data_IF_726605483937
#
_entry.id   IF_726605483937
#
_cell.length_a   1.000
_cell.length_b   1.000
_cell.length_c   1.000
_cell.angle_alpha   90.00
_cell.angle_beta   90.00
_cell.angle_gamma   90.00
#
_symmetry.space_group_name_H-M   'P 1'
#
loop_
_entity.id
_entity.type
_entity.pdbx_description
1 polymer ?
#
# COMPACT_ATOMS: atom_id res chain seq x y z
N UNK A 1 14.68 -22.53 -32.60
CA UNK A 1 13.63 -21.64 -33.22
C UNK A 1 11.97 -22.50 -33.35
N UNK A 2 12.08 -23.73 -32.90
CA UNK A 2 10.62 -24.91 -33.71
C UNK A 2 9.96 -24.74 -32.07
N UNK A 3 10.52 -25.23 -31.07
CA UNK A 3 9.76 -24.95 -29.73
C UNK A 3 9.26 -23.81 -29.30
N UNK A 4 9.61 -22.69 -29.32
CA UNK A 4 8.55 -21.41 -28.60
C UNK A 4 7.64 -21.04 -29.28
N UNK A 5 7.24 -21.60 -30.72
CA UNK A 5 5.88 -21.83 -31.50
C UNK A 5 5.20 -22.85 -30.85
N UNK A 6 5.18 -24.13 -30.34
CA UNK A 6 4.49 -24.97 -29.96
C UNK A 6 3.77 -24.24 -28.54
N UNK A 7 4.46 -23.98 -27.66
CA UNK A 7 3.40 -23.67 -26.39
C UNK A 7 2.51 -22.73 -26.29
N UNK A 8 2.99 -21.74 -27.32
CA UNK A 8 1.30 -20.71 -27.08
C UNK A 8 0.18 -21.52 -28.00
N UNK A 9 0.45 -22.31 -29.06
CA UNK A 9 -0.36 -22.85 -29.35
C UNK A 9 -1.28 -23.50 -29.10
N UNK A 10 -1.09 -24.46 -27.54
CA UNK A 10 -1.63 -25.15 -26.66
C UNK A 10 -2.66 -24.41 -25.81
N UNK A 11 -2.31 -23.60 -24.94
CA UNK A 11 -2.83 -22.51 -24.03
C UNK A 11 -3.64 -21.45 -24.47
N UNK A 12 -4.71 -21.76 -25.21
CA UNK A 12 -6.07 -20.60 -24.93
C UNK A 12 -5.99 -20.72 -23.67
N UNK A 13 -5.44 -19.24 -22.64
CA UNK A 13 -6.42 -19.55 -21.61
C UNK A 13 -7.67 -18.02 -21.98
N UNK A 14 -8.95 -18.78 -22.23
CA UNK A 14 -9.97 -17.70 -22.13
C UNK A 14 -10.43 -17.26 -20.34
N UNK A 15 -9.59 -15.81 -20.20
CA UNK A 15 -10.06 -15.35 -18.94
C UNK A 15 -11.49 -15.38 -19.13
N UNK A 16 -12.29 -15.67 -18.52
CA UNK A 16 -14.13 -14.66 -18.53
C UNK A 16 -14.04 -13.94 -17.76
N UNK A 17 -14.25 -13.27 -18.00
CA UNK A 17 -14.29 -11.63 -17.13
C UNK A 17 -15.51 -11.91 -16.01
N UNK A 18 -16.26 -12.86 -16.12
CA UNK A 18 -17.53 -12.82 -14.99
C UNK A 18 -17.19 -14.10 -13.47
N UNK A 19 -16.22 -14.86 -13.92
CA UNK A 19 -15.45 -15.86 -13.15
C UNK A 19 -14.50 -15.21 -11.63
N UNK A 20 -13.44 -14.13 -12.58
CA UNK A 20 -13.02 -13.34 -11.74
C UNK A 20 -13.89 -12.77 -10.49
N UNK A 21 -14.71 -11.88 -11.54
CA UNK A 21 -15.59 -11.13 -10.49
C UNK A 21 -15.71 -11.59 -9.17
N UNK A 22 -16.84 -12.40 -8.97
CA UNK A 22 -16.95 -12.68 -7.78
C UNK A 22 -16.17 -13.21 -6.90
N UNK A 23 -15.09 -13.70 -7.02
CA UNK A 23 -13.81 -13.71 -6.31
C UNK A 23 -13.20 -12.61 -6.15
N UNK A 24 -12.85 -11.35 -6.98
CA UNK A 24 -12.80 -10.00 -6.23
C UNK A 24 -13.61 -9.87 -5.49
N UNK A 25 -14.76 -9.70 -5.23
CA UNK A 25 -15.69 -9.19 -4.33
C UNK A 25 -15.09 -9.73 -2.93
N UNK A 26 -15.62 -11.14 -3.42
CA UNK A 26 -15.01 -12.10 -1.77
C UNK A 26 -13.84 -11.59 -1.49
N UNK A 27 -12.29 -11.13 -1.85
CA UNK A 27 -11.57 -10.75 -1.30
C UNK A 27 -12.00 -9.79 -0.74
N UNK A 28 -12.35 -8.64 -1.41
CA UNK A 28 -12.66 -7.13 -1.20
C UNK A 28 -13.18 -6.77 0.06
N UNK A 29 -14.46 -8.11 0.40
CA UNK A 29 -15.06 -7.99 1.69
C UNK A 29 -14.10 -8.52 2.66
N UNK A 30 -13.55 -9.67 2.32
CA UNK A 30 -12.35 -10.12 3.63
C UNK A 30 -11.21 -9.20 3.84
N UNK A 31 -10.84 -8.22 2.66
CA UNK A 31 -9.87 -7.33 2.93
C UNK A 31 -10.16 -6.13 3.88
N UNK A 32 -11.87 -6.05 3.20
CA UNK A 32 -12.59 -5.03 4.07
C UNK A 32 -12.82 -5.13 5.83
N UNK A 33 -13.28 -6.17 5.90
CA UNK A 33 -13.06 -6.92 6.93
C UNK A 33 -11.91 -7.18 7.98
N UNK A 34 -10.72 -7.82 7.62
CA UNK A 34 -9.04 -7.23 8.01
C UNK A 34 -8.91 -5.84 8.50
N UNK A 35 -9.74 -5.03 7.49
CA UNK A 35 -8.85 -3.37 7.73
C UNK A 35 -10.18 -2.84 9.01
N UNK A 36 -11.35 -3.03 8.89
CA UNK A 36 -12.25 -2.82 9.77
C UNK A 36 -11.69 -3.51 11.05
N UNK A 37 -11.34 -4.75 11.41
CA UNK A 37 -10.87 -5.13 12.32
C UNK A 37 -9.88 -4.18 13.17
N UNK A 38 -8.74 -3.57 12.26
CA UNK A 38 -7.47 -2.75 12.67
C UNK A 38 -8.20 -1.60 13.89
N UNK A 39 -7.07 -0.54 14.61
CA UNK A 39 -7.32 0.15 15.54
C UNK A 39 -6.72 1.89 14.24
N UNK A 40 -7.73 2.31 14.68
CA UNK A 40 -7.72 3.68 13.43
C UNK A 40 -7.41 4.83 14.33
N UNK A 41 -6.24 5.44 14.20
CA UNK A 41 -5.21 5.99 14.98
C UNK A 41 -5.32 7.28 14.14
N UNK A 42 -5.58 8.63 14.96
CA UNK A 42 -5.30 9.76 14.10
C UNK A 42 -3.56 10.66 14.60
N UNK A 43 -2.87 11.14 14.08
CA UNK A 43 -1.63 11.69 14.36
C UNK A 43 -1.99 13.14 13.91
N UNK A 44 -1.87 14.15 15.01
CA UNK A 44 -0.88 15.34 14.79
C UNK A 44 0.65 15.23 15.14
N UNK A 45 1.14 15.77 14.22
CA UNK A 45 2.77 16.37 14.18
C UNK A 45 3.33 15.99 15.54
N UNK A 46 4.59 15.89 15.50
CA UNK A 46 5.25 16.54 17.05
C UNK A 46 5.03 18.20 16.96
N UNK A 47 4.89 19.09 17.91
CA UNK A 47 5.02 20.31 18.37
C UNK A 47 5.96 20.73 17.15
N UNK A 48 5.89 22.02 16.17
CA UNK A 48 7.04 22.72 15.68
C UNK A 48 7.67 22.06 14.48
N UNK A 49 6.96 20.52 13.73
CA UNK A 49 6.91 19.66 12.60
C UNK A 49 5.98 19.48 12.15
N UNK A 50 5.66 19.10 10.75
CA UNK A 50 4.67 18.80 9.52
C UNK A 50 4.82 17.26 8.83
N UNK A 51 3.69 17.02 8.69
CA UNK A 51 3.82 15.48 7.79
C UNK A 51 4.26 16.20 6.33
N UNK A 52 4.86 15.31 5.84
CA UNK A 52 5.01 15.63 3.97
C UNK A 52 4.35 14.37 3.60
N UNK A 53 3.61 14.79 2.54
CA UNK A 53 2.62 14.36 1.64
C UNK A 53 2.89 14.02 0.19
N UNK A 54 2.44 13.14 0.25
CA UNK A 54 2.94 12.62 -1.59
C UNK A 54 1.45 12.39 -2.53
N UNK A 55 1.49 12.34 -3.59
CA UNK A 55 -0.28 11.44 -4.50
C UNK A 55 0.16 9.85 -4.01
N UNK A 56 1.34 9.30 -3.60
CA UNK A 56 1.48 7.76 -2.99
C UNK A 56 1.89 7.45 -1.72
N UNK A 57 1.59 8.32 -0.80
CA UNK A 57 2.08 8.72 0.03
C UNK A 57 1.87 7.53 1.67
N UNK A 58 1.29 6.02 0.85
CA UNK A 58 0.99 5.22 2.03
C UNK A 58 2.25 4.29 1.70
N UNK A 59 2.40 3.71 3.53
CA UNK A 59 3.42 2.64 3.50
C UNK A 59 3.04 1.47 4.52
N UNK A 60 3.51 0.81 4.05
CA UNK A 60 3.36 -0.43 4.59
C UNK A 60 4.31 -1.07 5.51
N UNK A 61 4.33 -1.04 6.82
CA UNK A 61 4.94 -1.11 7.61
C UNK A 61 4.70 -2.69 8.30
N UNK A 62 5.82 -3.54 8.12
CA UNK A 62 5.71 -5.32 8.41
C UNK A 62 5.68 -5.44 9.93
N UNK A 63 5.47 -6.79 10.54
CA UNK A 63 5.86 -6.56 12.22
C UNK A 63 7.43 -6.81 12.18
N UNK A 64 7.77 -6.21 13.26
CA UNK A 64 9.43 -5.94 13.47
C UNK A 64 10.60 -7.81 12.78
N UNK A 65 9.56 -8.54 13.00
CA UNK A 65 10.25 -9.72 12.99
C UNK A 65 10.10 -10.25 11.29
N UNK A 66 9.70 -9.52 10.04
CA UNK A 66 9.25 -9.82 9.05
C UNK A 66 10.75 -10.01 8.08
N UNK A 67 11.16 -10.62 7.40
CA UNK A 67 12.43 -10.54 6.25
C UNK A 67 12.10 -9.76 5.46
N UNK A 68 11.02 -8.74 4.96
CA UNK A 68 11.31 -7.79 3.63
C UNK A 68 10.15 -7.02 4.16
N UNK A 69 10.54 -5.64 4.24
CA UNK A 69 9.61 -4.49 4.68
C UNK A 69 8.91 -3.93 3.56
N UNK A 70 9.17 -4.53 2.24
CA UNK A 70 8.27 -4.44 0.94
C UNK A 70 6.66 -5.54 0.70
N UNK A 71 7.62 -6.49 1.28
CA UNK A 71 6.36 -7.73 0.49
C UNK A 71 5.26 -8.10 1.77
N UNK A 72 4.69 -6.73 2.23
CA UNK A 72 2.87 -6.97 3.02
C UNK A 72 2.34 -6.12 2.35
N UNK A 73 1.26 -6.74 2.03
CA UNK A 73 -0.01 -6.14 1.72
C UNK A 73 -0.82 -5.43 2.67
N UNK A 74 -1.73 -4.77 1.93
CA UNK A 74 -2.88 -3.68 2.95
C UNK A 74 -3.22 -4.98 3.79
N UNK A 75 -3.96 -6.10 3.44
CA UNK A 75 -4.77 -7.27 3.56
C UNK A 75 -4.43 -8.08 5.06
N UNK A 76 -2.69 -7.76 5.33
CA UNK A 76 -2.28 -8.58 6.75
C UNK A 76 -2.47 -8.17 7.68
N UNK A 77 -3.55 -8.96 8.38
CA UNK A 77 -3.64 -8.55 9.96
C UNK A 77 -2.62 -7.81 10.70
N UNK A 78 -1.31 -8.02 10.68
CA UNK A 78 -0.21 -7.60 11.30
C UNK A 78 0.75 -6.35 10.62
N UNK A 79 0.51 -5.95 9.32
CA UNK A 79 0.96 -4.91 9.32
C UNK A 79 0.18 -3.36 9.19
N UNK A 80 1.16 -2.25 9.89
CA UNK A 80 0.74 -0.98 10.81
C UNK A 80 0.55 -0.17 8.91
N UNK A 81 -0.61 0.25 8.44
CA UNK A 81 -0.23 1.53 7.17
C UNK A 81 -0.62 2.65 8.28
N UNK A 82 0.29 3.36 7.08
CA UNK A 82 0.36 4.78 7.62
C UNK A 82 -0.03 5.88 6.06
N UNK A 83 -0.97 6.28 6.47
CA UNK A 83 -1.68 7.32 5.27
C UNK A 83 -1.75 8.97 5.58
N UNK A 84 -0.32 10.08 5.27
CA UNK A 84 0.03 11.41 5.46
C UNK A 84 -1.72 11.86 4.67
N UNK A 85 -2.40 12.16 4.97
CA UNK A 85 -3.31 13.03 4.75
C UNK A 85 -3.18 14.59 4.67
N UNK A 86 -2.92 14.97 5.22
CA UNK A 86 -2.09 16.64 5.45
C UNK A 86 -1.12 16.87 6.41
N UNK A 87 -0.20 18.23 6.09
CA UNK A 87 0.58 18.44 7.07
C UNK A 87 0.75 18.21 8.29
N UNK A 88 -0.81 18.49 8.85
CA UNK A 88 -0.86 18.29 10.37
C UNK A 88 -1.65 17.45 11.00
N UNK A 89 -2.08 16.34 9.80
CA UNK A 89 -2.68 15.11 10.02
C UNK A 89 -2.39 13.40 9.37
N UNK A 90 -1.77 12.74 9.98
CA UNK A 90 -1.84 11.31 9.60
C UNK A 90 -3.07 10.63 10.39
N UNK A 91 -3.36 9.52 9.21
CA UNK A 91 -4.13 8.18 9.53
C UNK A 91 -2.98 7.34 9.90
N UNK A 92 -2.85 6.14 10.85
CA UNK A 92 -2.30 5.25 11.04
C UNK A 92 -3.41 3.86 11.51
N UNK A 93 -3.50 3.08 10.60
CA UNK A 93 -3.92 1.82 11.19
C UNK A 93 -3.23 0.74 11.43
N UNK A 94 -3.63 0.55 13.14
CA UNK A 94 -2.70 -0.36 13.47
C UNK A 94 -2.81 -1.81 13.33
N UNK A 95 -2.61 -2.37 14.58
CA UNK A 95 -3.19 -3.97 14.90
C UNK A 95 -4.14 -4.03 15.18
N UNK A 96 -4.97 -5.40 15.10
CA UNK A 96 -6.35 -5.57 15.26
C UNK A 96 -6.92 -5.15 16.71
N UNK A 97 -7.33 -4.40 16.95
CA UNK A 97 -7.98 -4.10 18.43
C UNK A 97 -8.88 -5.28 18.86
N UNK A 98 -7.88 -5.40 20.44
CA UNK A 98 -8.73 -6.52 21.27
C UNK A 98 -10.18 -6.12 21.89
N UNK A 99 -11.03 -5.57 21.59
CA UNK A 99 -12.00 -4.92 21.96
C UNK A 99 -12.60 -4.32 20.38
N UNK A 100 -14.01 -4.93 20.58
CA UNK A 100 -15.12 -4.71 19.33
C UNK A 100 -15.26 -3.13 19.23
N UNK A 101 -15.00 -2.36 20.49
CA UNK A 101 -15.24 -0.67 20.29
C UNK A 101 -14.14 -0.20 19.42
N UNK A 102 -15.15 0.26 18.55
CA UNK A 102 -14.17 1.22 17.06
C UNK A 102 -13.53 2.00 17.54
N UNK A 103 -12.68 2.17 18.46
CA UNK A 103 -12.07 3.29 19.24
C UNK A 103 -11.51 4.03 17.51
N UNK A 104 -11.41 5.20 17.17
CA UNK A 104 -10.92 6.34 16.31
C UNK A 104 -9.97 7.07 17.48
N UNK A 105 -9.21 6.89 17.51
CA UNK A 105 -7.97 7.93 18.61
C UNK A 105 -7.49 9.12 17.79
N UNK A 106 -7.28 9.87 18.32
CA UNK A 106 -6.51 11.36 17.93
C UNK A 106 -5.77 11.66 18.56
N UNK A 107 -4.13 11.59 18.46
CA UNK A 107 -3.42 11.63 19.27
C UNK A 107 -1.75 12.52 18.80
N UNK A 108 -0.61 13.05 19.50
CA UNK A 108 0.38 13.63 19.05
C UNK A 108 1.24 13.09 19.08
N UNK A 109 1.96 12.54 17.50
CA UNK A 109 3.09 12.15 17.62
C UNK A 109 4.42 12.27 18.42
N UNK A 110 5.41 11.86 18.20
CA UNK A 110 6.81 12.42 18.81
C UNK A 110 7.43 13.08 18.07
N UNK A 111 8.47 13.72 17.71
CA UNK A 111 9.25 13.98 16.97
C UNK A 111 9.78 13.15 16.32
N UNK A 112 10.63 11.70 16.92
CA UNK A 112 11.13 10.26 16.06
C UNK A 112 10.12 10.20 15.43
N UNK A 113 8.53 9.80 15.79
CA UNK A 113 7.53 9.24 15.04
C UNK A 113 7.23 10.12 13.83
N UNK A 114 7.13 11.42 13.93
CA UNK A 114 6.79 12.11 12.97
C UNK A 114 7.91 12.15 11.69
N UNK A 115 9.11 12.05 12.19
CA UNK A 115 10.42 12.21 11.83
C UNK A 115 10.55 10.73 10.66
N UNK A 116 10.29 9.28 11.03
CA UNK A 116 10.10 8.02 10.77
C UNK A 116 8.88 8.11 9.49
N UNK A 117 8.16 8.93 10.20
CA UNK A 117 6.58 9.06 8.86
C UNK A 117 7.19 9.89 7.71
N UNK A 118 7.58 10.66 7.86
CA UNK A 118 7.97 11.49 6.58
C UNK A 118 9.23 10.67 6.04
N UNK A 119 9.88 10.14 6.28
CA UNK A 119 11.38 8.89 5.93
C UNK A 119 10.46 8.32 5.06
N UNK A 120 9.55 7.60 5.63
CA UNK A 120 8.99 6.49 4.44
C UNK A 120 8.13 7.28 3.84
N UNK A 121 6.95 8.75 4.09
CA UNK A 121 7.04 8.73 2.88
C UNK A 121 7.63 9.23 1.96
N UNK A 122 9.06 10.16 2.05
CA UNK A 122 9.89 10.44 0.86
C UNK A 122 9.93 9.19 0.02
N UNK A 123 10.72 8.24 1.27
CA UNK A 123 10.75 6.97 0.16
C UNK A 123 9.69 6.06 -0.84
N UNK A 124 8.44 5.96 -0.52
CA UNK A 124 7.28 5.81 -0.95
C UNK A 124 6.94 6.82 -2.23
N UNK A 125 7.50 7.89 -1.69
CA UNK A 125 7.43 8.96 -3.47
C UNK A 125 8.74 8.72 -4.19
N UNK A 126 9.64 8.72 -4.20
CA UNK A 126 11.07 8.42 -4.42
C UNK A 126 10.94 6.86 -5.58
N UNK A 127 10.21 6.21 -4.73
CA UNK A 127 9.81 4.53 -5.49
C UNK A 127 8.93 4.70 -6.77
N UNK A 128 7.50 5.57 -6.28
CA UNK A 128 6.29 5.57 -7.09
C UNK A 128 6.11 6.77 -7.69
N UNK A 129 6.46 7.70 -7.60
CA UNK A 129 5.58 8.97 -8.20
C UNK A 129 6.76 9.62 -8.76
N UNK A 130 8.63 9.59 -8.64
CA UNK A 130 9.23 10.34 -9.25
C UNK A 130 9.54 8.71 -9.68
N UNK A 131 10.03 8.64 -11.35
CA UNK A 131 10.36 7.45 -11.97
C UNK A 131 12.17 8.03 -11.74
N UNK A 132 12.74 7.20 -11.12
CA UNK A 132 13.98 7.56 -10.74
C UNK A 132 15.17 7.76 -11.99
N UNK A 133 14.64 6.64 -13.47
CA UNK A 133 15.71 6.74 -14.22
C UNK A 133 14.28 7.00 -15.47
N UNK A 134 14.87 7.94 -16.10
CA UNK A 134 14.10 8.02 -17.85
C UNK A 134 14.14 6.54 -18.33
N UNK A 135 13.21 5.71 -18.19
CA UNK A 135 13.31 4.37 -18.99
C UNK A 135 12.83 4.74 -20.62
N UNK A 136 13.75 5.21 -21.32
CA UNK A 136 13.11 4.91 -22.90
C UNK A 136 12.19 4.01 -23.50
N UNK A 137 12.23 2.60 -22.45
CA UNK A 137 11.24 1.27 -23.57
C UNK A 137 9.98 1.97 -22.68
N UNK A 138 9.97 2.28 -21.64
CA UNK A 138 8.60 2.78 -20.49
C UNK A 138 7.34 3.85 -21.31
N UNK A 139 9.01 4.56 -22.20
CA UNK A 139 8.01 5.66 -22.48
C UNK A 139 7.68 5.00 -24.13
N UNK A 140 8.60 4.12 -24.73
CA UNK A 140 7.69 3.13 -26.03
C UNK A 140 7.17 2.10 -25.77
N UNK A 141 6.80 1.41 -24.53
CA UNK A 141 5.65 0.74 -24.49
C UNK A 141 4.50 1.47 -24.06
N UNK A 142 4.06 2.18 -24.01
CA UNK A 142 2.85 3.21 -23.73
C UNK A 142 2.06 3.12 -24.87
N UNK A 143 2.35 2.89 -26.38
CA UNK A 143 1.32 2.95 -27.75
C UNK A 143 1.47 1.04 -28.40
N UNK A 144 0.35 0.80 -28.08
CA UNK A 144 0.25 -0.32 -29.65
C UNK A 144 1.20 -0.09 -30.75
N UNK A 145 2.13 -0.83 -30.95
CA UNK A 145 2.63 -1.06 -31.96
C UNK A 145 2.22 -2.02 -32.75
N UNK A 146 1.86 -1.76 -34.09
CA UNK A 146 0.89 -2.64 -34.86
C UNK A 146 1.66 -3.76 -35.33
#
# INVERSE_FOLDING_TARGET
EIENKVVWNVLQIDIKNWISLEPMIELAKDGGNVLLAKHWTFLRPAKGQVFVTSDNPYSFIPPKRSPSPYQVGPFNPFVTITVPLRQDLTLVVGKPAKTIERHFSLKRASGKQTDEINTRTIAAALRYVYAPIIDQDILRGALPVC
#
